data_IF_486488112391
#
_entry.id   IF_486488112391
#
_cell.length_a   1.000
_cell.length_b   1.000
_cell.length_c   1.000
_cell.angle_alpha   90.00
_cell.angle_beta   90.00
_cell.angle_gamma   90.00
#
_symmetry.space_group_name_H-M   'P 1'
#
loop_
_entity.id
_entity.type
_entity.pdbx_description
1 polymer ?
2 water ?
#
# COMPACT_ATOMS: atom_id res chain seq x y z
N UNK A 44 13.58 -9.76 12.64
CA UNK A 44 13.84 -9.98 11.19
C UNK A 44 14.73 -8.90 10.61
N UNK A 45 15.23 -9.17 9.41
CA UNK A 45 16.15 -8.30 8.70
C UNK A 45 15.46 -7.02 8.29
N UNK A 46 16.13 -5.91 8.46
CA UNK A 46 15.71 -4.65 7.87
C UNK A 46 15.39 -4.76 6.39
N UNK A 47 16.18 -5.51 5.62
CA UNK A 47 15.97 -5.52 4.18
C UNK A 47 14.60 -6.11 3.85
N UNK A 48 14.21 -7.16 4.55
CA UNK A 48 12.93 -7.80 4.24
C UNK A 48 11.79 -6.91 4.76
N UNK A 49 12.06 -6.13 5.78
CA UNK A 49 11.03 -5.25 6.27
C UNK A 49 10.80 -4.07 5.31
N UNK A 50 11.86 -3.56 4.72
CA UNK A 50 11.74 -2.50 3.72
C UNK A 50 10.97 -3.01 2.53
N UNK A 51 11.33 -4.22 2.12
CA UNK A 51 10.72 -4.90 1.00
C UNK A 51 9.19 -4.90 1.15
N UNK A 52 8.68 -5.34 2.30
CA UNK A 52 7.22 -5.39 2.47
C UNK A 52 6.55 -4.02 2.66
N UNK A 53 7.22 -3.07 3.27
CA UNK A 53 6.63 -1.76 3.33
C UNK A 53 6.51 -1.19 1.90
N UNK A 54 7.55 -1.35 1.10
CA UNK A 54 7.50 -0.86 -0.29
C UNK A 54 6.33 -1.48 -1.03
N UNK A 55 6.17 -2.79 -0.88
CA UNK A 55 5.02 -3.48 -1.44
C UNK A 55 3.70 -2.95 -0.99
N UNK A 56 3.58 -2.80 0.30
CA UNK A 56 2.36 -2.30 0.88
C UNK A 56 1.99 -0.97 0.24
N UNK A 57 2.91 -0.02 0.22
CA UNK A 57 2.57 1.30 -0.28
C UNK A 57 2.33 1.30 -1.80
N UNK A 58 3.15 0.57 -2.57
CA UNK A 58 2.94 0.48 -4.02
C UNK A 58 1.55 -0.08 -4.34
N UNK A 59 1.11 -1.08 -3.57
CA UNK A 59 -0.16 -1.73 -3.84
C UNK A 59 -1.34 -0.85 -3.42
N UNK A 60 -1.21 -0.23 -2.25
CA UNK A 60 -2.29 0.56 -1.68
C UNK A 60 -2.49 1.89 -2.38
N UNK A 61 -1.39 2.53 -2.76
CA UNK A 61 -1.41 3.91 -3.20
C UNK A 61 -1.42 4.06 -4.72
N UNK A 62 -1.18 2.97 -5.43
CA UNK A 62 -1.33 2.96 -6.89
C UNK A 62 -2.60 2.27 -7.38
N UNK A 63 -2.78 2.30 -8.69
CA UNK A 63 -3.98 1.73 -9.23
C UNK A 63 -3.83 1.37 -10.70
N UNK A 64 -4.27 0.16 -11.06
CA UNK A 64 -4.49 -0.27 -12.44
C UNK A 64 -5.62 -1.31 -12.47
N UNK A 65 -6.76 -0.97 -13.09
CA UNK A 65 -7.90 -1.89 -13.20
C UNK A 65 -7.53 -3.40 -13.24
N UNK A 66 -6.64 -3.78 -14.15
CA UNK A 66 -6.27 -5.19 -14.28
C UNK A 66 -5.65 -5.82 -12.99
N UNK A 67 -5.14 -5.01 -12.06
CA UNK A 67 -4.42 -5.49 -10.88
C UNK A 67 -5.16 -5.27 -9.55
N UNK A 68 -6.37 -4.72 -9.62
CA UNK A 68 -7.14 -4.34 -8.43
C UNK A 68 -7.41 -5.49 -7.47
N UNK A 69 -7.89 -6.62 -8.01
CA UNK A 69 -8.23 -7.77 -7.20
C UNK A 69 -6.97 -8.20 -6.42
N UNK A 70 -5.86 -8.32 -7.15
CA UNK A 70 -4.55 -8.66 -6.56
C UNK A 70 -4.01 -7.66 -5.55
N UNK A 71 -3.98 -6.40 -5.91
CA UNK A 71 -3.58 -5.37 -4.99
C UNK A 71 -4.47 -5.32 -3.75
N UNK A 72 -5.76 -5.59 -3.94
CA UNK A 72 -6.64 -5.63 -2.78
C UNK A 72 -6.30 -6.77 -1.82
N UNK A 73 -6.10 -8.01 -2.35
CA UNK A 73 -5.85 -9.19 -1.46
C UNK A 73 -4.54 -8.94 -0.67
N UNK A 74 -3.54 -8.40 -1.36
CA UNK A 74 -2.22 -8.15 -0.80
C UNK A 74 -2.24 -7.06 0.29
N UNK A 75 -2.85 -5.91 0.05
CA UNK A 75 -2.94 -4.95 1.15
C UNK A 75 -3.67 -5.57 2.35
N UNK A 76 -4.73 -6.32 2.05
CA UNK A 76 -5.54 -6.93 3.10
C UNK A 76 -4.79 -7.93 3.96
N UNK A 77 -4.08 -8.83 3.29
CA UNK A 77 -3.27 -9.79 3.99
C UNK A 77 -2.16 -9.13 4.83
N UNK A 78 -1.61 -8.01 4.36
CA UNK A 78 -0.55 -7.34 5.11
C UNK A 78 -1.04 -6.29 6.12
N UNK A 79 -2.36 -6.25 6.34
CA UNK A 79 -3.02 -5.32 7.28
C UNK A 79 -3.69 -6.09 8.40
N UNK A 80 -3.74 -5.50 9.59
CA UNK A 80 -4.40 -6.18 10.72
C UNK A 80 -5.91 -6.18 10.52
N UNK A 81 -6.64 -7.09 11.20
CA UNK A 81 -8.11 -7.03 11.16
C UNK A 81 -8.69 -5.59 11.20
N UNK A 82 -8.33 -4.77 12.17
CA UNK A 82 -8.93 -3.44 12.31
C UNK A 82 -8.43 -2.46 11.22
N UNK A 83 -7.22 -2.65 10.69
CA UNK A 83 -6.72 -1.79 9.56
C UNK A 83 -7.25 -2.24 8.21
N UNK A 84 -7.46 -3.55 8.09
CA UNK A 84 -8.00 -4.13 6.89
C UNK A 84 -9.36 -3.51 6.65
N UNK A 85 -10.09 -3.31 7.74
CA UNK A 85 -11.45 -2.80 7.62
C UNK A 85 -11.53 -1.30 7.26
N UNK A 86 -10.62 -0.51 7.80
CA UNK A 86 -10.52 0.90 7.39
C UNK A 86 -10.18 1.01 5.89
N UNK A 87 -9.16 0.25 5.47
CA UNK A 87 -8.75 0.15 4.05
C UNK A 87 -9.93 -0.21 3.17
N UNK A 88 -10.68 -1.22 3.58
CA UNK A 88 -11.86 -1.64 2.79
C UNK A 88 -12.93 -0.53 2.68
N UNK A 89 -13.28 0.15 3.77
CA UNK A 89 -14.31 1.18 3.67
C UNK A 89 -13.76 2.21 2.68
N UNK A 90 -12.47 2.45 2.69
CA UNK A 90 -11.88 3.46 1.83
C UNK A 90 -11.85 3.02 0.36
N UNK A 91 -11.59 1.74 0.13
CA UNK A 91 -11.50 1.21 -1.25
C UNK A 91 -12.88 0.93 -1.90
N UNK A 92 -13.93 0.84 -1.11
CA UNK A 92 -15.23 0.44 -1.61
C UNK A 92 -15.65 1.27 -2.83
N UNK A 93 -16.07 0.56 -3.90
CA UNK A 93 -16.57 1.17 -5.14
C UNK A 93 -17.54 2.36 -5.04
N UNK A 94 -18.25 2.50 -3.92
CA UNK A 94 -19.13 3.64 -3.71
C UNK A 94 -18.48 4.87 -3.10
N UNK A 95 -17.18 4.82 -2.88
CA UNK A 95 -16.52 5.88 -2.18
C UNK A 95 -15.72 6.73 -3.17
N UNK A 96 -16.13 8.00 -3.36
CA UNK A 96 -15.43 8.94 -4.26
C UNK A 96 -13.93 9.02 -4.09
N UNK A 97 -13.39 8.77 -2.90
CA UNK A 97 -11.93 8.85 -2.63
C UNK A 97 -11.18 7.52 -2.83
N UNK A 98 -11.88 6.50 -3.33
CA UNK A 98 -11.26 5.22 -3.62
C UNK A 98 -10.44 5.27 -4.90
N UNK A 99 -9.29 4.59 -4.91
CA UNK A 99 -8.51 4.56 -6.15
C UNK A 99 -9.32 4.08 -7.37
N UNK A 100 -10.16 3.08 -7.18
CA UNK A 100 -11.05 2.61 -8.25
C UNK A 100 -11.68 3.77 -9.02
N UNK A 101 -12.11 4.75 -8.26
CA UNK A 101 -12.81 5.90 -8.76
C UNK A 101 -11.90 7.05 -9.21
N UNK A 102 -11.03 7.54 -8.33
CA UNK A 102 -10.22 8.71 -8.69
C UNK A 102 -9.21 8.38 -9.77
N UNK A 103 -8.87 7.10 -9.91
CA UNK A 103 -8.04 6.61 -11.03
C UNK A 103 -8.80 5.72 -12.00
N UNK A 104 -10.11 5.92 -12.08
CA UNK A 104 -10.90 5.22 -13.05
C UNK A 104 -10.34 5.60 -14.41
N UNK A 105 -9.99 4.57 -15.19
CA UNK A 105 -9.62 4.77 -16.58
C UNK A 105 -8.23 5.39 -16.70
N UNK A 106 -7.45 5.17 -15.65
CA UNK A 106 -6.13 5.76 -15.53
C UNK A 106 -5.18 4.69 -15.01
N UNK A 107 -3.90 4.97 -15.05
CA UNK A 107 -2.98 4.14 -14.31
C UNK A 107 -2.15 5.06 -13.43
N UNK A 108 -2.09 4.72 -12.15
CA UNK A 108 -1.30 5.42 -11.15
C UNK A 108 -0.20 4.46 -10.70
N UNK A 109 1.05 4.92 -10.77
CA UNK A 109 2.17 4.08 -10.42
C UNK A 109 2.98 4.79 -9.37
N UNK A 110 3.23 4.11 -8.28
CA UNK A 110 4.07 4.62 -7.22
C UNK A 110 5.53 4.35 -7.55
N UNK A 111 6.37 5.36 -7.39
CA UNK A 111 7.82 5.18 -7.41
C UNK A 111 8.36 5.50 -6.01
N UNK A 112 9.06 4.56 -5.39
CA UNK A 112 9.61 4.83 -4.08
C UNK A 112 10.82 5.76 -4.10
N UNK A 113 10.76 6.82 -3.31
CA UNK A 113 11.89 7.73 -3.06
C UNK A 113 12.75 7.23 -1.88
N UNK A 114 12.13 6.87 -0.75
CA UNK A 114 12.89 6.42 0.40
C UNK A 114 12.05 5.67 1.41
N UNK A 115 12.71 4.83 2.18
CA UNK A 115 12.15 4.12 3.32
C UNK A 115 13.08 4.31 4.55
N UNK A 116 12.59 4.95 5.60
CA UNK A 116 13.31 5.08 6.85
C UNK A 116 12.40 4.77 8.09
N UNK A 117 13.05 4.51 9.22
CA UNK A 117 12.34 4.13 10.43
C UNK A 117 12.38 5.30 11.35
N UNK A 118 11.21 5.73 11.80
CA UNK A 118 11.13 6.73 12.85
C UNK A 118 11.41 6.06 14.20
N UNK A 119 10.87 4.86 14.37
CA UNK A 119 11.16 4.03 15.52
C UNK A 119 11.16 2.55 15.13
N UNK A 120 11.35 1.67 16.12
CA UNK A 120 11.37 0.20 15.94
C UNK A 120 10.14 -0.34 15.21
N UNK A 121 8.97 0.28 15.42
CA UNK A 121 7.72 -0.23 14.82
C UNK A 121 7.02 0.78 13.89
N UNK A 122 7.76 1.79 13.42
CA UNK A 122 7.19 2.96 12.76
C UNK A 122 8.04 3.41 11.56
N UNK A 123 7.53 3.10 10.36
CA UNK A 123 8.26 3.26 9.09
C UNK A 123 7.70 4.41 8.30
N UNK A 124 8.57 5.09 7.55
CA UNK A 124 8.18 6.25 6.76
C UNK A 124 8.60 6.06 5.31
N UNK A 125 7.62 6.10 4.41
CA UNK A 125 7.83 5.80 2.99
C UNK A 125 7.49 7.02 2.18
N UNK A 126 8.50 7.64 1.60
CA UNK A 126 8.29 8.84 0.74
C UNK A 126 8.33 8.37 -0.69
N UNK A 127 7.34 8.76 -1.48
CA UNK A 127 7.19 8.26 -2.84
C UNK A 127 6.50 9.30 -3.69
N UNK A 128 6.55 9.14 -4.99
CA UNK A 128 5.74 9.95 -5.86
C UNK A 128 4.90 9.01 -6.68
N UNK A 129 3.76 9.54 -7.12
CA UNK A 129 2.76 8.82 -7.91
C UNK A 129 2.87 9.41 -9.29
N UNK A 130 2.83 8.58 -10.30
CA UNK A 130 2.82 9.04 -11.69
C UNK A 130 1.51 8.53 -12.26
N UNK A 131 0.59 9.46 -12.55
CA UNK A 131 -0.77 9.13 -13.01
C UNK A 131 -0.90 9.39 -14.50
N UNK A 132 -1.40 8.40 -15.22
CA UNK A 132 -1.46 8.48 -16.68
C UNK A 132 -2.90 8.26 -17.15
N UNK A 133 -3.29 8.95 -18.23
CA UNK A 133 -4.64 8.88 -18.76
C UNK A 133 -4.67 8.53 -20.25
N UNK A 134 -5.87 8.49 -20.84
CA UNK A 134 -6.07 8.21 -22.27
C UNK A 134 -5.06 8.94 -23.18
N UNK A 135 -4.70 10.19 -22.84
CA UNK A 135 -3.84 11.04 -23.69
C UNK A 135 -2.36 10.77 -23.48
N UNK A 136 -2.08 9.91 -22.49
CA UNK A 136 -0.73 9.67 -22.00
C UNK A 136 -0.13 10.81 -21.17
N UNK A 137 -0.87 11.89 -20.89
CA UNK A 137 -0.32 13.07 -20.16
C UNK A 137 -0.12 12.74 -18.68
N UNK A 138 1.15 12.59 -18.30
CA UNK A 138 1.57 12.21 -16.95
C UNK A 138 1.48 13.38 -15.98
N UNK A 139 0.71 13.22 -14.92
CA UNK A 139 0.74 14.09 -13.77
C UNK A 139 1.57 13.42 -12.70
N UNK A 140 2.32 14.21 -11.95
CA UNK A 140 3.19 13.69 -10.89
C UNK A 140 2.89 14.41 -9.60
N UNK A 141 2.78 13.65 -8.51
CA UNK A 141 2.71 14.24 -7.18
C UNK A 141 3.54 13.43 -6.20
N UNK A 142 3.84 14.09 -5.07
CA UNK A 142 4.75 13.58 -4.05
C UNK A 142 4.03 13.41 -2.72
N UNK A 143 4.42 12.37 -1.99
CA UNK A 143 3.69 11.90 -0.81
C UNK A 143 4.57 11.19 0.21
N UNK A 144 4.07 11.14 1.44
CA UNK A 144 4.75 10.41 2.52
C UNK A 144 3.69 9.57 3.24
N UNK A 145 4.01 8.30 3.51
CA UNK A 145 3.14 7.43 4.31
C UNK A 145 3.85 6.94 5.57
N UNK A 146 3.13 6.96 6.71
CA UNK A 146 3.65 6.42 7.96
C UNK A 146 2.94 5.09 8.18
N UNK A 147 3.68 4.05 8.59
CA UNK A 147 3.13 2.72 8.85
C UNK A 147 3.52 2.23 10.21
N UNK A 148 2.54 1.79 10.99
CA UNK A 148 2.80 1.10 12.25
C UNK A 148 2.76 -0.40 11.94
N UNK A 149 3.83 -1.13 12.23
CA UNK A 149 3.92 -2.51 11.79
C UNK A 149 4.52 -3.44 12.81
N UNK A 150 4.25 -4.73 12.61
CA UNK A 150 4.74 -5.81 13.47
C UNK A 150 4.76 -7.09 12.65
N UNK A 151 5.25 -8.19 13.21
CA UNK A 151 5.13 -9.52 12.59
C UNK A 151 4.40 -10.50 13.54
N UNK A 152 3.24 -10.99 13.15
CA UNK A 152 2.48 -11.95 13.97
C UNK A 152 2.79 -13.40 13.57
N UNK A 153 2.89 -14.27 14.56
CA UNK A 153 3.06 -15.70 14.31
C UNK A 153 1.66 -16.26 14.33
N UNK A 154 0.78 -15.70 13.51
CA UNK A 154 -0.57 -16.20 13.32
C UNK A 154 -0.49 -17.35 12.30
N UNK A 155 -1.63 -17.92 11.91
CA UNK A 155 -1.67 -19.00 10.92
C UNK A 155 -2.09 -18.42 9.57
N UNK A 156 -1.17 -18.40 8.61
CA UNK A 156 -1.52 -18.19 7.20
C UNK A 156 -1.57 -19.57 6.52
N UNK A 157 -2.59 -19.81 5.70
CA UNK A 157 -2.60 -21.00 4.82
C UNK A 157 -1.34 -21.02 3.97
N UNK A 158 -1.00 -22.19 3.44
CA UNK A 158 0.18 -22.34 2.54
C UNK A 158 0.13 -21.32 1.39
N UNK A 159 -1.05 -21.10 0.79
CA UNK A 159 -1.13 -20.22 -0.38
C UNK A 159 -1.20 -18.72 -0.07
N UNK A 160 -1.73 -18.38 1.09
CA UNK A 160 -1.67 -16.99 1.54
C UNK A 160 -0.26 -16.60 1.93
N UNK A 161 0.55 -17.59 2.35
CA UNK A 161 1.97 -17.35 2.67
C UNK A 161 2.83 -17.01 1.42
N UNK A 162 2.37 -17.36 0.22
CA UNK A 162 3.04 -16.85 -0.97
C UNK A 162 2.79 -15.35 -1.21
N UNK A 163 1.80 -14.76 -0.53
CA UNK A 163 1.66 -13.32 -0.48
C UNK A 163 2.23 -12.78 0.82
N UNK A 164 2.00 -13.45 1.95
CA UNK A 164 2.51 -12.95 3.25
C UNK A 164 3.28 -14.02 4.03
N UNK A 165 4.54 -14.23 3.68
CA UNK A 165 5.27 -15.38 4.22
C UNK A 165 5.59 -15.30 5.71
N UNK A 166 5.63 -14.09 6.26
CA UNK A 166 6.09 -13.88 7.62
C UNK A 166 5.08 -13.12 8.51
N UNK A 167 3.83 -13.03 8.10
CA UNK A 167 2.85 -12.37 8.94
C UNK A 167 3.18 -10.90 9.17
N UNK A 168 3.59 -10.20 8.12
CA UNK A 168 3.75 -8.75 8.17
C UNK A 168 2.34 -8.17 8.32
N UNK A 169 2.23 -7.14 9.14
CA UNK A 169 0.93 -6.59 9.59
C UNK A 169 1.07 -5.13 9.87
N UNK A 170 0.41 -4.33 9.05
CA UNK A 170 0.31 -2.90 9.25
C UNK A 170 -0.93 -2.63 10.10
N UNK A 171 -0.70 -2.13 11.32
CA UNK A 171 -1.78 -1.84 12.29
C UNK A 171 -2.32 -0.42 12.15
N UNK A 172 -1.48 0.52 11.71
CA UNK A 172 -1.93 1.90 11.48
C UNK A 172 -1.27 2.44 10.23
N UNK A 173 -1.95 3.35 9.55
CA UNK A 173 -1.46 3.84 8.27
C UNK A 173 -2.03 5.18 7.92
N UNK A 174 -1.22 6.06 7.36
CA UNK A 174 -1.74 7.27 6.71
C UNK A 174 -0.91 7.65 5.49
N UNK A 175 -1.43 8.56 4.70
CA UNK A 175 -0.72 9.09 3.53
C UNK A 175 -1.10 10.56 3.33
N UNK A 176 -0.12 11.45 3.27
CA UNK A 176 -0.40 12.86 3.05
C UNK A 176 0.60 13.39 2.04
N UNK A 177 0.25 14.47 1.33
CA UNK A 177 1.19 14.99 0.31
C UNK A 177 2.38 15.68 0.97
N UNK A 178 3.43 15.98 0.20
CA UNK A 178 4.66 16.63 0.73
C UNK A 178 4.70 18.15 0.51
N UNK A 179 5.73 18.80 1.04
CA UNK A 179 5.91 20.26 0.92
C UNK A 179 5.77 20.80 -0.51
#
# INVERSE_FOLDING_TARGET
MAHHHHHHMALTPLKTVEPFVIRVDNSTGIIDTVSALKESPSDYDEAITRYFASQYVRAREGFQASEAENSFRLVSLLSSPKEQNRFAKWYAGNNPESPQNIYHNMIATVTIKSISFISKDLIQVRYYKTVRDFSEKETISHWVSILNFSYVNAHISTSDRLINPLGFQVSEYRSDPEVIK
#
